data_IF_362255358172
#
_entry.id   IF_362255358172
#
_cell.length_a   1.000
_cell.length_b   1.000
_cell.length_c   1.000
_cell.angle_alpha   90.00
_cell.angle_beta   90.00
_cell.angle_gamma   90.00
#
_symmetry.space_group_name_H-M   'P 1'
#
loop_
_entity.id
_entity.type
_entity.pdbx_description
1 polymer ?
#
# COMPACT_ATOMS: atom_id res chain seq x y z
N UNK A 1 12.85 22.23 22.72
CA UNK A 1 13.19 22.40 21.31
C UNK A 1 11.30 21.96 20.57
N UNK A 2 11.02 22.85 19.62
CA UNK A 2 10.03 22.05 19.21
C UNK A 2 10.48 21.95 17.50
N UNK A 3 10.94 20.75 17.33
CA UNK A 3 11.43 20.28 16.28
C UNK A 3 10.63 20.58 14.59
N UNK A 4 9.32 21.01 14.98
CA UNK A 4 8.32 21.41 13.98
C UNK A 4 8.69 23.24 13.73
N UNK A 5 8.46 23.53 15.01
CA UNK A 5 8.83 25.17 14.84
C UNK A 5 9.78 25.72 14.29
N UNK A 6 11.05 24.71 14.83
CA UNK A 6 12.84 25.32 14.37
C UNK A 6 12.62 24.89 12.83
N UNK A 7 12.07 23.69 12.09
CA UNK A 7 12.20 23.35 10.67
C UNK A 7 11.12 24.14 10.22
N UNK A 8 10.49 24.91 10.51
CA UNK A 8 9.64 26.22 9.81
C UNK A 8 10.28 27.38 9.95
N UNK A 9 10.82 27.64 10.98
CA UNK A 9 11.91 28.87 11.26
C UNK A 9 13.06 29.16 10.41
N UNK A 10 13.62 27.48 10.23
CA UNK A 10 14.62 27.63 9.54
C UNK A 10 14.54 28.02 7.85
N UNK A 11 13.08 27.72 7.23
CA UNK A 11 12.65 27.78 5.94
C UNK A 11 12.37 29.65 6.05
N UNK A 12 12.35 30.10 7.16
CA UNK A 12 11.78 31.42 7.26
C UNK A 12 13.24 32.43 7.17
N UNK A 13 14.15 31.92 7.42
CA UNK A 13 15.58 32.43 7.29
C UNK A 13 16.38 31.94 6.56
N UNK A 14 16.17 30.67 6.13
CA UNK A 14 17.12 30.23 4.82
C UNK A 14 16.22 29.65 4.01
N UNK A 15 15.11 30.14 2.87
CA UNK A 15 14.46 30.13 2.20
C UNK A 15 14.71 28.92 0.72
N UNK A 16 15.95 29.28 0.82
CA UNK A 16 16.47 28.14 -0.37
C UNK A 16 16.42 27.00 0.06
N UNK A 17 15.42 26.53 1.30
CA UNK A 17 15.41 24.45 1.41
C UNK A 17 14.11 24.95 1.77
N UNK A 18 13.21 25.44 1.27
CA UNK A 18 11.93 25.47 1.00
C UNK A 18 11.54 24.34 -0.09
N UNK A 19 12.33 24.55 -1.22
CA UNK A 19 11.43 23.25 -2.14
C UNK A 19 11.91 22.42 -1.59
N UNK A 20 12.83 21.84 -0.83
CA UNK A 20 13.11 20.46 -0.06
C UNK A 20 12.06 19.92 1.44
N UNK A 21 11.14 20.97 1.40
CA UNK A 21 10.46 20.65 2.80
C UNK A 21 8.64 21.13 2.31
N UNK A 22 8.54 22.16 1.71
CA UNK A 22 7.22 22.20 1.52
C UNK A 22 6.27 21.26 0.75
N UNK A 23 7.08 21.03 -0.58
CA UNK A 23 6.37 19.83 -1.19
C UNK A 23 6.45 18.57 -0.78
N UNK A 24 6.99 18.03 0.50
CA UNK A 24 7.14 16.67 1.26
C UNK A 24 6.17 16.53 1.67
N UNK A 25 6.22 17.44 2.80
CA UNK A 25 5.46 17.37 4.11
C UNK A 25 4.00 18.35 3.73
N UNK A 26 2.70 17.43 4.48
CA UNK A 26 1.59 17.63 4.34
C UNK A 26 0.82 18.56 5.60
N UNK A 27 -0.29 19.67 5.46
CA UNK A 27 -0.68 20.57 6.96
C UNK A 27 -0.95 19.12 7.97
N UNK A 28 -1.39 18.09 7.73
CA UNK A 28 -1.33 16.84 8.62
C UNK A 28 -0.43 16.47 9.41
N UNK A 29 1.01 16.67 8.71
CA UNK A 29 1.82 16.44 9.25
C UNK A 29 2.21 17.05 10.88
N UNK A 30 1.67 18.14 11.34
CA UNK A 30 2.08 18.83 12.25
C UNK A 30 1.11 19.20 13.21
N UNK A 31 1.36 19.64 14.35
CA UNK A 31 0.63 19.50 15.15
C UNK A 31 -0.58 21.09 15.46
N UNK A 32 -1.53 21.02 15.67
CA UNK A 32 -2.81 21.89 15.37
C UNK A 32 -2.23 23.97 15.51
N UNK A 33 -1.77 23.57 16.53
CA UNK A 33 -1.26 24.87 16.64
C UNK A 33 0.02 25.90 15.33
N UNK A 34 0.29 24.69 14.81
CA UNK A 34 1.60 24.79 13.45
C UNK A 34 0.82 25.00 12.26
N UNK A 35 -0.13 23.83 12.33
CA UNK A 35 -0.37 23.89 10.84
C UNK A 35 -1.35 24.66 10.10
N UNK A 36 -1.75 26.25 10.76
CA UNK A 36 -1.52 27.51 9.76
C UNK A 36 -1.03 28.13 9.59
N UNK A 37 0.12 28.47 10.14
CA UNK A 37 1.53 28.57 9.47
C UNK A 37 2.11 27.81 8.66
N UNK A 38 1.95 26.38 8.70
CA UNK A 38 2.72 25.88 7.40
C UNK A 38 1.66 25.79 6.62
N UNK A 39 0.58 25.94 6.68
CA UNK A 39 -0.48 25.92 5.53
C UNK A 39 -0.02 27.44 4.52
N UNK A 40 -0.24 28.39 5.50
CA UNK A 40 0.63 29.64 4.52
C UNK A 40 1.59 29.88 4.10
N UNK A 41 2.91 29.43 4.92
CA UNK A 41 4.15 29.40 3.86
C UNK A 41 3.75 28.67 2.91
N UNK A 42 3.32 27.25 2.71
CA UNK A 42 2.50 26.64 1.42
C UNK A 42 1.90 27.22 0.56
N UNK A 43 1.43 27.63 0.94
CA UNK A 43 -0.22 28.03 -0.34
C UNK A 43 0.83 29.87 -0.49
N UNK A 44 1.33 30.37 0.14
CA UNK A 44 2.79 31.51 -0.20
C UNK A 44 3.54 31.19 -1.11
N UNK A 45 4.25 30.41 -0.83
CA UNK A 45 5.25 29.54 -1.82
C UNK A 45 4.95 29.18 -3.01
N UNK A 46 3.40 28.20 -3.11
CA UNK A 46 2.69 27.73 -4.47
C UNK A 46 2.22 28.76 -5.36
N UNK A 47 2.06 30.01 -4.36
CA UNK A 47 1.63 31.09 -4.98
C UNK A 47 2.93 32.04 -5.76
N UNK A 48 4.23 32.03 -5.17
CA UNK A 48 4.76 33.14 -6.00
C UNK A 48 6.34 32.27 -6.17
N UNK A 49 6.28 30.91 -6.32
CA UNK A 49 7.63 30.04 -6.33
C UNK A 49 8.78 30.97 -4.83
N UNK A 50 8.74 31.64 -4.27
CA UNK A 50 10.00 32.22 -3.32
C UNK A 50 8.99 32.05 -1.89
N UNK A 51 9.70 32.01 -1.06
CA UNK A 51 9.32 32.08 0.76
C UNK A 51 10.19 33.29 0.69
N UNK A 52 9.53 34.40 1.36
CA UNK A 52 9.94 35.61 1.57
C UNK A 52 8.80 36.29 3.24
N UNK A 53 9.70 36.04 4.34
CA UNK A 53 8.38 35.89 5.30
C UNK A 53 8.59 37.82 5.76
N UNK A 54 8.68 38.47 5.07
CA UNK A 54 8.00 39.52 5.52
C UNK A 54 6.81 39.83 4.19
N UNK A 55 7.06 39.96 3.22
CA UNK A 55 5.83 39.59 2.62
C UNK A 55 4.58 38.39 2.95
N UNK A 56 5.36 37.07 3.63
CA UNK A 56 4.30 36.08 4.55
C UNK A 56 3.33 36.91 5.39
N UNK A 57 4.33 37.61 6.42
CA UNK A 57 3.73 38.47 7.34
C UNK A 57 2.39 39.66 7.50
N UNK A 58 2.63 40.04 6.28
CA UNK A 58 1.96 40.82 5.40
C UNK A 58 0.79 40.39 4.95
N UNK A 59 0.68 39.11 3.83
CA UNK A 59 -0.12 38.64 3.59
C UNK A 59 -1.12 37.83 4.69
N UNK A 60 -0.40 37.61 5.99
CA UNK A 60 -1.01 37.18 7.16
C UNK A 60 -0.44 37.57 7.99
N UNK A 61 -1.55 38.92 8.30
CA UNK A 61 -1.67 39.58 9.75
C UNK A 61 -1.81 39.05 10.92
N UNK A 62 -2.70 38.26 11.18
CA UNK A 62 -2.91 37.32 12.14
C UNK A 62 -2.36 35.68 12.87
N UNK A 63 -1.17 36.14 11.68
CA UNK A 63 -0.29 34.54 12.02
C UNK A 63 1.22 35.32 12.13
N UNK A 64 1.11 36.53 12.12
CA UNK A 64 2.56 37.39 12.17
C UNK A 64 3.27 36.88 13.50
N UNK A 65 2.59 36.81 14.53
CA UNK A 65 3.37 36.59 15.92
C UNK A 65 3.72 35.20 15.98
N UNK A 66 3.08 34.26 15.88
CA UNK A 66 2.85 32.35 15.55
C UNK A 66 4.60 32.27 14.44
N UNK A 67 4.31 33.34 13.45
CA UNK A 67 5.94 32.82 12.49
C UNK A 67 6.80 33.62 12.65
N UNK A 68 6.86 34.74 13.57
CA UNK A 68 8.21 35.54 13.80
C UNK A 68 8.78 34.23 15.28
N UNK A 69 7.48 34.13 16.00
CA UNK A 69 7.82 32.87 17.32
C UNK A 69 8.68 31.74 16.56
N UNK A 70 8.38 31.07 15.13
CA UNK A 70 9.68 29.85 15.11
C UNK A 70 10.55 30.54 14.30
N UNK A 71 10.79 31.73 14.46
CA UNK A 71 12.02 32.29 13.48
C UNK A 71 12.95 32.23 14.72
N UNK A 72 11.95 32.81 15.45
CA UNK A 72 12.65 33.17 16.78
C UNK A 72 13.49 31.70 17.73
N UNK A 73 12.36 30.64 17.73
CA UNK A 73 12.98 29.43 18.16
C UNK A 73 14.16 28.76 17.26
N UNK A 74 14.47 29.00 16.22
CA UNK A 74 15.13 28.71 15.43
C UNK A 74 16.71 29.53 15.59
N UNK A 75 16.52 30.87 16.29
CA UNK A 75 17.71 31.85 15.98
C UNK A 75 18.27 31.46 17.82
N UNK A 76 17.13 30.75 18.76
CA UNK A 76 17.64 30.47 19.48
C UNK A 76 18.70 29.42 20.00
N UNK A 77 18.40 28.13 19.26
CA UNK A 77 19.34 27.16 19.13
C UNK A 77 20.85 27.17 18.11
N UNK A 78 20.81 28.44 18.16
CA UNK A 78 21.84 28.68 16.93
C UNK A 78 22.46 27.73 16.23
N UNK A 79 21.70 26.84 15.58
CA UNK A 79 21.63 25.93 14.54
C UNK A 79 22.02 26.50 13.19
N UNK A 80 22.53 26.52 11.83
CA UNK A 80 22.17 26.63 10.62
C UNK A 80 22.88 25.34 9.92
N UNK A 81 21.58 24.85 9.79
CA UNK A 81 21.50 23.03 9.37
C UNK A 81 21.95 23.61 7.67
N UNK A 82 22.48 22.81 7.13
CA UNK A 82 22.71 21.94 6.08
C UNK A 82 21.25 21.28 5.44
N UNK A 83 21.53 20.94 3.94
CA UNK A 83 20.46 20.50 3.25
C UNK A 83 20.44 18.77 4.44
N UNK A 84 21.19 18.00 4.41
CA UNK A 84 20.76 16.42 5.06
C UNK A 84 20.13 16.62 6.46
N UNK A 85 20.76 17.49 7.03
CA UNK A 85 19.73 18.05 8.61
C UNK A 85 18.43 18.21 8.53
N UNK A 86 18.22 19.31 7.57
CA UNK A 86 16.59 19.82 7.29
C UNK A 86 16.13 18.62 6.62
N UNK A 87 16.52 17.43 5.91
CA UNK A 87 15.83 16.28 5.49
C UNK A 87 15.75 15.54 6.50
N UNK A 88 16.70 15.34 7.83
CA UNK A 88 16.24 14.30 8.73
C UNK A 88 15.65 15.25 9.82
N UNK A 89 15.17 15.84 10.05
CA UNK A 89 13.98 16.91 10.47
C UNK A 89 12.72 16.56 9.71
N UNK A 90 12.29 16.82 8.39
CA UNK A 90 11.11 16.40 7.76
C UNK A 90 10.86 14.81 8.25
N UNK A 91 12.36 13.86 7.97
CA UNK A 91 11.69 12.77 8.25
C UNK A 91 11.17 12.35 9.92
N UNK A 92 11.59 12.93 10.99
CA UNK A 92 11.53 13.08 12.46
C UNK A 92 9.90 13.36 12.13
N UNK A 93 9.35 14.94 11.41
CA UNK A 93 8.58 15.23 11.47
C UNK A 93 7.45 14.31 10.80
N UNK A 94 7.36 13.63 10.21
CA UNK A 94 6.93 12.70 9.10
C UNK A 94 6.76 11.48 10.23
N UNK A 95 7.50 10.84 11.09
CA UNK A 95 7.35 9.40 11.94
C UNK A 95 6.62 9.96 13.31
N UNK A 96 6.95 11.60 13.64
CA UNK A 96 5.97 11.41 14.47
C UNK A 96 4.41 11.87 14.32
N UNK A 97 3.95 12.62 12.72
CA UNK A 97 3.39 12.55 12.65
C UNK A 97 1.80 10.85 12.54
N UNK A 98 2.97 10.02 11.92
CA UNK A 98 2.90 8.86 11.38
C UNK A 98 2.30 7.98 13.27
N UNK A 99 3.01 8.42 14.06
CA UNK A 99 2.97 7.21 15.58
C UNK A 99 1.50 8.78 15.88
N UNK A 100 1.45 9.87 15.81
CA UNK A 100 -0.03 10.47 15.80
C UNK A 100 -1.33 9.96 15.80
N UNK A 101 -0.85 9.35 14.41
CA UNK A 101 -1.80 9.55 13.10
C UNK A 101 -2.43 7.63 14.30
N UNK A 102 -1.46 6.99 14.18
CA UNK A 102 -1.61 5.41 14.33
C UNK A 102 -2.13 5.38 16.17
N UNK A 103 -1.62 6.23 16.96
CA UNK A 103 -2.40 6.26 18.43
C UNK A 103 -3.60 6.80 18.21
N UNK A 104 -3.88 7.66 17.25
CA UNK A 104 -5.45 8.23 16.97
C UNK A 104 -6.36 6.91 16.88
N UNK A 105 -5.90 6.40 15.90
CA UNK A 105 -6.73 5.04 14.84
C UNK A 105 -6.72 4.00 16.18
N UNK A 106 -5.41 4.13 17.36
CA UNK A 106 -5.76 2.77 18.19
C UNK A 106 -6.82 2.93 18.96
N UNK A 107 -7.04 4.26 19.61
CA UNK A 107 -8.33 4.80 20.33
C UNK A 107 -9.75 4.60 20.05
N UNK A 108 -9.36 4.90 18.10
CA UNK A 108 -10.74 4.65 18.17
C UNK A 108 -10.70 3.28 17.73
N UNK A 109 -10.32 2.29 17.28
CA UNK A 109 -10.30 0.80 17.41
C UNK A 109 -10.54 0.33 18.85
N UNK A 110 -10.33 1.15 19.44
CA UNK A 110 -10.99 0.43 21.25
C UNK A 110 -12.64 0.71 21.88
N UNK A 111 -13.27 1.79 20.40
CA UNK A 111 -14.32 1.91 21.02
C UNK A 111 -15.16 1.61 19.27
N UNK A 112 -14.43 0.57 18.76
CA UNK A 112 -15.19 0.49 17.33
C UNK A 112 -15.91 -1.28 17.39
N UNK A 113 -17.07 -1.04 16.11
CA UNK A 113 -17.91 -2.72 16.89
C UNK A 113 -16.88 -3.32 15.77
N UNK A 114 -17.06 -4.77 16.16
CA UNK A 114 -16.24 -5.62 15.61
C UNK A 114 -16.07 -5.85 13.98
N UNK A 115 -16.74 -5.14 12.92
CA UNK A 115 -16.94 -5.46 11.90
C UNK A 115 -16.21 -4.22 11.40
N UNK A 116 -15.76 -3.16 12.00
CA UNK A 116 -15.12 -1.85 11.54
C UNK A 116 -13.38 -2.11 12.12
N UNK A 117 -13.65 -3.13 12.43
CA UNK A 117 -11.68 -3.53 12.84
C UNK A 117 -11.25 -3.93 11.51
N UNK A 118 -11.62 -4.34 10.98
CA UNK A 118 -10.54 -4.81 9.18
C UNK A 118 -10.10 -3.56 9.01
N UNK A 119 -11.32 -2.51 8.70
CA UNK A 119 -10.89 -1.18 8.21
C UNK A 119 -9.97 -0.31 8.81
N UNK A 120 -10.07 -0.58 10.21
CA UNK A 120 -9.19 0.61 10.77
C UNK A 120 -7.70 0.02 11.15
N UNK A 121 -7.65 -1.57 11.16
CA UNK A 121 -6.26 -1.86 11.24
C UNK A 121 -5.61 -2.14 9.63
N UNK A 122 -6.37 -1.98 8.63
CA UNK A 122 -6.18 -1.19 7.57
C UNK A 122 -5.28 0.29 7.44
N UNK A 123 -6.09 1.18 7.49
CA UNK A 123 -5.40 2.47 7.89
C UNK A 123 -4.53 2.61 9.02
N UNK A 124 -4.51 1.83 10.13
CA UNK A 124 -3.32 1.59 10.82
C UNK A 124 -1.83 1.06 10.41
N UNK A 125 -2.40 0.20 8.97
CA UNK A 125 -1.11 -0.39 9.04
C UNK A 125 -0.39 0.75 7.25
N UNK A 126 -1.49 1.34 6.91
CA UNK A 126 -1.01 2.49 6.25
C UNK A 126 -0.21 3.35 6.71
N UNK A 127 -0.43 4.04 7.93
CA UNK A 127 -0.05 4.86 8.54
C UNK A 127 1.69 4.68 8.71
N UNK A 128 2.16 3.29 8.82
CA UNK A 128 3.60 2.93 9.71
C UNK A 128 4.00 2.40 8.05
N UNK A 129 3.40 2.92 7.05
CA UNK A 129 4.30 3.07 5.71
C UNK A 129 4.27 4.53 5.27
N UNK A 130 3.80 5.21 5.32
CA UNK A 130 4.18 7.03 5.11
C UNK A 130 5.41 7.05 6.09
N UNK A 131 6.27 7.12 5.07
CA UNK A 131 7.47 7.82 5.68
C UNK A 131 8.69 6.99 4.82
N UNK A 132 8.54 5.55 4.59
CA UNK A 132 9.31 4.23 3.94
C UNK A 132 8.91 4.66 2.33
N UNK A 133 8.12 5.30 2.15
CA UNK A 133 7.87 5.14 0.35
C UNK A 133 7.75 6.09 -0.14
N UNK A 134 7.89 7.41 0.58
CA UNK A 134 8.76 9.03 -0.28
C UNK A 134 9.58 8.34 -1.16
N UNK A 135 8.40 8.49 -2.40
CA UNK A 135 9.86 8.37 -3.49
C UNK A 135 10.33 9.82 -3.81
N UNK A 136 11.59 9.66 -2.75
CA UNK A 136 12.63 10.63 -2.90
C UNK A 136 13.12 10.47 -4.97
N UNK A 137 12.57 12.02 -5.20
CA UNK A 137 13.30 11.78 -6.74
C UNK A 137 14.47 11.71 -6.66
N UNK A 138 14.64 10.30 -7.52
CA UNK A 138 16.22 10.12 -7.43
C UNK A 138 16.33 10.31 -8.92
N UNK A 139 17.68 11.41 -8.95
CA UNK A 139 18.28 11.16 -10.52
C UNK A 139 18.01 10.04 -11.73
N UNK A 140 18.34 10.16 -12.94
CA UNK A 140 18.81 9.28 -13.50
C UNK A 140 20.05 8.68 -13.39
N UNK A 141 21.03 9.46 -13.03
CA UNK A 141 22.11 9.35 -12.90
C UNK A 141 22.34 7.83 -11.54
N UNK A 142 21.65 8.16 -10.60
CA UNK A 142 21.43 7.41 -9.34
C UNK A 142 20.66 6.17 -9.47
N UNK A 143 19.88 6.08 -10.72
CA UNK A 143 18.97 5.20 -11.10
C UNK A 143 20.01 4.40 -12.16
N UNK A 144 21.02 4.98 -12.63
CA UNK A 144 21.90 4.26 -14.23
C UNK A 144 22.87 3.41 -12.89
N UNK A 145 23.12 4.17 -11.90
CA UNK A 145 24.11 3.67 -10.96
C UNK A 145 23.51 2.79 -9.87
N UNK A 146 22.81 2.30 -9.82
CA UNK A 146 21.96 1.33 -9.01
C UNK A 146 21.85 -0.09 -9.95
N UNK A 147 21.25 0.48 -11.72
CA UNK A 147 21.25 -0.81 -12.14
C UNK A 147 22.41 -1.20 -12.60
N UNK A 148 23.47 -0.26 -12.67
CA UNK A 148 24.88 -1.62 -13.11
C UNK A 148 25.44 -1.68 -11.77
N UNK A 149 25.27 -1.66 -10.47
CA UNK A 149 25.21 -1.97 -9.56
C UNK A 149 24.83 -3.27 -9.37
N UNK A 150 23.36 -3.74 -9.66
CA UNK A 150 22.71 -4.85 -9.74
C UNK A 150 22.44 -5.55 -11.13
N UNK A 151 23.48 -5.38 -12.24
CA UNK A 151 23.45 -5.89 -13.23
C UNK A 151 23.25 -7.39 -13.65
N UNK A 152 24.05 -7.84 -12.72
CA UNK A 152 24.27 -9.47 -12.21
C UNK A 152 23.07 -9.64 -11.25
N UNK A 153 22.50 -9.35 -10.94
CA UNK A 153 21.05 -9.65 -10.20
C UNK A 153 20.16 -10.40 -11.15
N UNK A 154 19.84 -11.79 -10.89
CA UNK A 154 18.72 -11.92 -11.83
C UNK A 154 16.93 -11.28 -11.34
N UNK A 155 16.25 -10.84 -12.65
CA UNK A 155 15.15 -10.52 -12.43
C UNK A 155 14.29 -11.16 -11.64
N UNK A 156 13.64 -11.55 -10.33
CA UNK A 156 12.91 -12.47 -9.93
C UNK A 156 11.58 -12.08 -9.85
N UNK A 157 11.00 -12.67 -11.31
CA UNK A 157 9.62 -13.17 -12.18
C UNK A 157 8.88 -13.95 -11.46
N UNK A 158 7.63 -13.54 -10.99
CA UNK A 158 6.44 -14.58 -10.86
C UNK A 158 5.60 -14.89 -11.85
N UNK A 159 6.53 -16.36 -12.09
CA UNK A 159 5.42 -17.05 -13.31
C UNK A 159 4.12 -17.75 -13.13
N UNK A 160 3.37 -17.45 -14.23
CA UNK A 160 1.87 -17.87 -13.89
C UNK A 160 1.71 -19.28 -14.26
N UNK A 161 2.75 -19.92 -14.48
CA UNK A 161 2.97 -21.32 -14.15
C UNK A 161 1.83 -22.08 -15.88
N UNK A 162 1.29 -21.10 -16.30
CA UNK A 162 1.10 -21.07 -18.44
C UNK A 162 1.99 -20.78 -18.91
N UNK A 163 2.80 -21.81 -19.36
CA UNK A 163 3.88 -21.82 -20.24
C UNK A 163 3.87 -20.46 -21.55
N UNK A 164 2.59 -20.66 -22.29
CA UNK A 164 2.39 -19.89 -23.61
C UNK A 164 2.22 -18.19 -22.71
N UNK A 165 1.68 -18.01 -21.27
CA UNK A 165 1.79 -16.54 -20.83
C UNK A 165 2.90 -16.15 -20.53
N UNK A 166 3.54 -17.22 -19.96
CA UNK A 166 5.18 -16.89 -19.32
C UNK A 166 6.12 -16.43 -20.41
N UNK A 167 6.14 -16.71 -21.78
CA UNK A 167 7.00 -16.30 -22.45
C UNK A 167 6.51 -14.77 -23.28
N UNK A 168 5.38 -14.25 -22.96
CA UNK A 168 5.25 -12.76 -22.84
C UNK A 168 5.19 -12.05 -21.55
N UNK A 169 5.22 -12.79 -20.46
CA UNK A 169 4.55 -12.01 -19.33
C UNK A 169 5.27 -12.06 -18.15
N UNK A 170 6.14 -11.17 -18.11
CA UNK A 170 6.99 -11.26 -16.75
C UNK A 170 6.82 -10.15 -15.50
N UNK A 171 6.31 -11.22 -14.87
CA UNK A 171 5.07 -10.12 -13.15
C UNK A 171 6.17 -10.01 -12.02
N UNK A 172 6.48 -9.14 -12.04
CA UNK A 172 7.27 -8.62 -10.98
C UNK A 172 6.84 -8.39 -9.57
N UNK A 173 7.09 -8.25 -8.33
CA UNK A 173 6.35 -7.50 -7.40
C UNK A 173 5.87 -6.30 -7.93
N UNK A 174 4.93 -6.46 -6.97
CA UNK A 174 3.91 -4.95 -7.04
C UNK A 174 3.04 -5.03 -8.34
N UNK A 175 3.43 -5.66 -9.37
CA UNK A 175 2.36 -5.75 -10.19
C UNK A 175 0.87 -6.39 -10.03
N UNK A 176 0.04 -5.63 -10.79
CA UNK A 176 -1.72 -6.09 -11.19
C UNK A 176 -1.78 -6.95 -12.14
N UNK A 177 -2.18 -8.13 -12.21
CA UNK A 177 -2.59 -8.73 -13.55
C UNK A 177 -3.86 -8.73 -13.30
N UNK A 178 -4.74 -8.94 -14.32
CA UNK A 178 -6.32 -8.60 -14.47
C UNK A 178 -6.61 -9.84 -15.97
N UNK A 179 -7.28 -11.02 -15.05
CA UNK A 179 -8.09 -11.79 -15.77
C UNK A 179 -9.18 -11.52 -16.42
N UNK A 180 -9.19 -11.30 -17.54
CA UNK A 180 -10.60 -11.15 -18.22
C UNK A 180 -11.47 -11.86 -18.71
N UNK A 181 -13.09 -11.98 -18.61
CA UNK A 181 -13.40 -12.85 -19.75
C UNK A 181 -14.76 -12.77 -19.84
N UNK A 182 -15.27 -13.67 -20.58
CA UNK A 182 -16.90 -13.81 -20.07
C UNK A 182 -17.49 -14.53 -19.23
N UNK A 183 -18.48 -14.50 -18.51
CA UNK A 183 -18.99 -15.37 -18.07
C UNK A 183 -18.69 -17.37 -17.99
N UNK A 184 -18.72 -17.74 -17.78
CA UNK A 184 -17.99 -19.36 -17.57
C UNK A 184 -17.02 -19.69 -18.69
N UNK A 185 -15.86 -18.32 -18.88
CA UNK A 185 -15.18 -18.70 -20.03
C UNK A 185 -13.84 -19.89 -19.38
N UNK A 186 -13.84 -19.87 -18.06
CA UNK A 186 -12.91 -20.77 -17.05
C UNK A 186 -11.81 -19.94 -16.44
N UNK A 187 -12.49 -18.37 -15.93
CA UNK A 187 -11.52 -17.53 -15.27
C UNK A 187 -11.06 -18.33 -13.77
N UNK A 188 -12.30 -18.33 -13.17
CA UNK A 188 -11.55 -19.16 -11.75
C UNK A 188 -10.96 -20.63 -11.99
N UNK A 189 -11.08 -21.39 -12.99
CA UNK A 189 -10.02 -22.69 -13.09
C UNK A 189 -8.90 -22.13 -13.80
N UNK A 190 -8.73 -21.22 -14.23
CA UNK A 190 -7.12 -20.65 -14.84
C UNK A 190 -6.29 -20.49 -13.59
N UNK A 191 -7.33 -19.08 -12.78
CA UNK A 191 -6.39 -18.42 -11.93
C UNK A 191 -6.31 -19.73 -10.23
N UNK A 192 -7.10 -21.08 -10.29
CA UNK A 192 -6.88 -22.01 -9.37
C UNK A 192 -5.56 -22.21 -10.12
N UNK A 193 -5.11 -22.71 -10.99
CA UNK A 193 -4.42 -23.48 -11.76
C UNK A 193 -3.10 -22.58 -11.92
N UNK A 194 -3.18 -21.39 -11.79
CA UNK A 194 -1.82 -20.50 -11.96
C UNK A 194 -1.41 -20.42 -9.97
N UNK A 195 -2.76 -19.99 -9.41
CA UNK A 195 -2.25 -19.96 -7.71
C UNK A 195 -1.18 -21.19 -7.65
N UNK A 196 -1.90 -23.06 -7.81
CA UNK A 196 -1.32 -23.82 -7.17
C UNK A 196 -0.44 -23.94 -7.89
N UNK A 197 0.34 -23.79 -9.24
CA UNK A 197 1.86 -23.85 -9.80
C UNK A 197 2.70 -22.96 -9.22
N UNK A 198 1.92 -21.61 -8.81
CA UNK A 198 2.94 -20.30 -8.12
C UNK A 198 2.80 -21.20 -6.78
N UNK A 199 2.29 -21.92 -6.21
CA UNK A 199 2.40 -22.11 -4.85
C UNK A 199 3.51 -23.56 -4.51
N UNK A 200 3.42 -24.46 -5.95
CA UNK A 200 4.45 -25.01 -6.27
C UNK A 200 6.09 -24.27 -6.04
N UNK A 201 6.34 -23.67 -6.64
CA UNK A 201 7.34 -23.23 -7.19
C UNK A 201 7.64 -22.24 -5.38
N UNK A 202 6.77 -22.54 -4.26
CA UNK A 202 7.12 -21.94 -3.05
C UNK A 202 6.81 -20.57 -2.61
N UNK A 203 6.43 -19.99 -3.84
CA UNK A 203 5.26 -18.71 -3.43
C UNK A 203 4.40 -19.00 -2.47
N UNK A 204 3.88 -17.96 -1.26
CA UNK A 204 2.85 -18.12 -0.27
C UNK A 204 2.09 -17.26 -1.01
N UNK A 205 0.72 -17.70 -1.48
CA UNK A 205 -0.61 -18.09 -2.46
C UNK A 205 -1.14 -17.20 -1.36
N UNK A 206 -2.38 -16.35 -1.26
CA UNK A 206 -3.48 -16.18 -0.98
C UNK A 206 -4.78 -16.08 -1.88
N UNK A 207 -5.69 -16.95 -1.62
CA UNK A 207 -6.69 -16.61 -2.87
C UNK A 207 -8.06 -16.59 -1.99
N UNK A 208 -8.48 -15.04 -2.45
CA UNK A 208 -9.61 -14.62 -2.01
C UNK A 208 -11.08 -14.68 -3.07
N UNK A 209 -11.96 -15.58 -2.62
CA UNK A 209 -13.12 -16.08 -3.04
C UNK A 209 -14.27 -15.13 -2.94
N UNK A 210 -15.16 -14.19 -3.42
CA UNK A 210 -16.04 -13.61 -3.23
C UNK A 210 -17.32 -14.30 -3.45
N UNK A 211 -17.45 -15.36 -5.01
CA UNK A 211 -18.53 -16.06 -5.27
C UNK A 211 -18.81 -17.41 -4.89
N UNK A 212 -17.53 -17.86 -4.86
CA UNK A 212 -17.05 -19.21 -4.92
C UNK A 212 -17.23 -20.03 -3.14
N UNK A 213 -17.68 -20.99 -2.92
CA UNK A 213 -17.23 -21.21 -1.28
C UNK A 213 -16.02 -22.16 -1.56
N UNK A 214 -15.27 -21.74 -0.58
CA UNK A 214 -13.22 -23.11 -0.42
C UNK A 214 -13.64 -24.39 -0.48
N UNK A 215 -14.59 -24.78 -0.33
CA UNK A 215 -14.93 -26.61 -0.07
C UNK A 215 -15.01 -26.55 -1.97
N UNK A 216 -15.86 -25.91 -2.83
CA UNK A 216 -15.94 -26.22 -3.85
C UNK A 216 -14.68 -25.61 -5.02
N UNK A 217 -14.21 -24.62 -4.24
CA UNK A 217 -12.61 -24.34 -4.94
C UNK A 217 -11.75 -25.84 -4.68
N UNK A 218 -11.57 -26.48 -3.41
CA UNK A 218 -10.50 -27.24 -3.29
C UNK A 218 -11.25 -28.40 -3.99
N UNK A 219 -12.37 -28.89 -4.19
CA UNK A 219 -12.86 -29.35 -5.00
C UNK A 219 -12.47 -29.63 -6.57
N UNK A 220 -12.44 -28.67 -7.07
CA UNK A 220 -12.01 -28.15 -8.22
C UNK A 220 -10.64 -28.02 -8.10
N UNK A 221 -9.20 -28.14 -7.46
CA UNK A 221 -8.27 -28.60 -7.27
C UNK A 221 -8.31 -29.93 -6.99
N UNK A 222 -9.15 -30.70 -6.75
CA UNK A 222 -8.82 -32.36 -6.77
C UNK A 222 -8.51 -32.77 -7.94
N UNK A 223 -10.27 -32.57 -8.18
CA UNK A 223 -10.41 -32.80 -9.86
C UNK A 223 -9.70 -32.54 -10.92
N UNK A 224 -8.64 -31.29 -10.95
CA UNK A 224 -7.88 -30.96 -11.90
C UNK A 224 -6.43 -31.88 -11.69
N UNK A 225 -6.13 -32.05 -10.29
CA UNK A 225 -4.59 -32.58 -9.91
C UNK A 225 -4.86 -34.42 -10.19
N UNK A 226 -6.16 -34.78 -9.82
CA UNK A 226 -6.48 -36.31 -10.01
C UNK A 226 -6.86 -36.82 -11.28
N UNK A 227 -6.96 -35.44 -12.15
CA UNK A 227 -7.21 -35.08 -13.73
C UNK A 227 -8.67 -36.44 -13.32
N UNK A 228 -9.60 -36.22 -12.48
CA UNK A 228 -11.06 -37.41 -12.49
C UNK A 228 -12.38 -36.03 -12.75
N UNK A 229 -13.12 -36.54 -13.52
CA UNK A 229 -14.33 -35.82 -13.41
C UNK A 229 -14.87 -35.10 -11.78
N UNK A 230 -15.12 -33.62 -11.65
CA UNK A 230 -15.59 -33.09 -10.74
C UNK A 230 -16.51 -33.42 -10.14
N UNK A 231 -17.88 -34.68 -10.86
CA UNK A 231 -18.91 -35.10 -9.78
C UNK A 231 -18.22 -36.14 -8.97
N UNK A 232 -17.15 -37.01 -9.70
CA UNK A 232 -16.49 -38.10 -8.06
C UNK A 232 -15.96 -37.41 -7.46
N UNK A 233 -15.32 -36.47 -7.34
CA UNK A 233 -15.15 -35.74 -6.22
C UNK A 233 -16.10 -35.56 -5.27
N UNK A 234 -16.52 -34.55 -5.75
CA UNK A 234 -17.91 -34.15 -4.72
C UNK A 234 -18.79 -35.15 -4.22
N UNK A 235 -19.25 -36.13 -4.83
CA UNK A 235 -19.72 -37.76 -4.80
C UNK A 235 -18.42 -38.45 -3.87
N UNK A 236 -17.71 -38.02 -3.52
CA UNK A 236 -16.60 -38.60 -2.48
C UNK A 236 -16.41 -40.33 -3.01
N UNK A 237 -16.15 -40.73 -4.48
CA UNK A 237 -16.35 -41.81 -5.23
C UNK A 237 -14.90 -42.11 -5.58
N UNK A 238 -14.09 -41.03 -5.31
CA UNK A 238 -12.26 -41.13 -6.07
C UNK A 238 -11.98 -42.25 -5.17
N UNK A 239 -11.17 -43.28 -5.70
CA UNK A 239 -10.37 -44.58 -4.94
C UNK A 239 -9.53 -44.19 -4.51
N UNK A 240 -9.05 -44.62 -2.65
CA UNK A 240 -8.02 -44.07 -2.43
C UNK A 240 -6.64 -44.16 -2.81
N UNK A 241 -6.39 -45.02 -3.86
CA UNK A 241 -5.00 -45.06 -4.29
C UNK A 241 -4.93 -43.50 -5.07
N UNK A 242 -6.08 -43.21 -5.40
CA UNK A 242 -6.07 -41.60 -6.00
C UNK A 242 -5.86 -40.63 -5.08
N UNK A 243 -6.09 -40.86 -4.38
CA UNK A 243 -6.43 -39.48 -2.72
C UNK A 243 -4.90 -39.61 -2.20
N UNK A 244 -3.82 -40.54 -2.35
CA UNK A 244 -2.57 -40.27 -1.90
C UNK A 244 -1.73 -39.76 -2.81
N UNK A 245 -1.90 -39.54 -3.85
CA UNK A 245 -1.65 -38.30 -4.62
C UNK A 245 -1.90 -36.79 -4.56
N UNK A 246 -2.93 -36.84 -3.51
CA UNK A 246 -3.43 -35.56 -2.71
C UNK A 246 -1.87 -34.80 -1.53
N UNK A 247 -1.14 -35.76 -1.45
CA UNK A 247 -0.18 -35.68 -0.19
C UNK A 247 0.65 -34.37 -0.89
N UNK A 248 1.13 -34.26 -1.74
CA UNK A 248 1.62 -32.99 -2.33
C UNK A 248 0.58 -31.32 -1.84
N UNK A 249 -0.48 -31.82 -1.97
CA UNK A 249 -1.20 -30.43 -2.11
C UNK A 249 -1.02 -29.99 -0.98
N UNK A 250 -0.90 -30.95 0.41
CA UNK A 250 -0.80 -30.54 1.77
C UNK A 250 0.36 -29.70 2.28
N UNK A 251 1.40 -29.93 1.35
CA UNK A 251 2.73 -29.60 1.40
C UNK A 251 2.59 -27.73 0.98
N UNK A 252 1.85 -27.35 0.02
CA UNK A 252 1.54 -26.11 -0.73
C UNK A 252 1.16 -25.16 -0.05
N UNK A 253 1.69 -24.01 -0.07
CA UNK A 253 1.77 -22.89 0.42
C UNK A 253 0.69 -21.43 0.03
N UNK A 254 -0.88 -22.54 0.17
CA UNK A 254 -1.95 -21.70 -0.61
C UNK A 254 -2.62 -21.94 0.14
N UNK A 255 -3.34 -20.50 0.55
CA UNK A 255 -4.49 -20.42 1.90
C UNK A 255 -5.65 -19.66 0.84
N UNK A 256 -6.80 -20.74 0.89
CA UNK A 256 -8.17 -20.04 0.13
C UNK A 256 -8.84 -19.28 1.66
N UNK A 257 -9.69 -18.65 1.33
CA UNK A 257 -10.43 -17.95 2.27
C UNK A 257 -11.74 -17.11 1.37
N UNK A 258 -13.01 -17.43 1.96
CA UNK A 258 -14.27 -16.51 1.52
C UNK A 258 -13.68 -15.08 1.85
N UNK A 259 -13.69 -14.37 1.00
CA UNK A 259 -14.06 -12.53 1.37
C UNK A 259 -15.07 -12.11 0.69
N UNK A 260 -16.32 -12.84 1.03
CA UNK A 260 -17.66 -12.39 0.56
C UNK A 260 -17.99 -11.37 1.23
N UNK A 261 -18.60 -10.13 0.61
CA UNK A 261 -19.10 -8.63 1.37
C UNK A 261 -18.13 -8.48 2.22
N UNK A 262 -16.27 -8.33 1.96
CA UNK A 262 -15.76 -7.86 2.46
C UNK A 262 -15.00 -7.19 1.22
N UNK A 263 -14.27 -6.14 2.18
CA UNK A 263 -13.38 -4.66 1.25
C UNK A 263 -12.52 -4.58 0.55
N UNK A 264 -11.62 -4.12 0.07
CA UNK A 264 -10.19 -4.45 -0.05
C UNK A 264 -9.27 -4.26 0.92
N UNK A 265 -9.47 -3.16 1.92
CA UNK A 265 -8.42 -2.81 3.18
C UNK A 265 -8.99 -4.37 4.19
N UNK A 266 -9.76 -4.91 4.17
CA UNK A 266 -9.59 -6.47 5.13
C UNK A 266 -8.76 -7.30 4.01
N UNK A 267 -9.01 -7.59 2.61
CA UNK A 267 -8.47 -8.04 1.73
C UNK A 267 -6.74 -8.03 2.38
N UNK A 268 -6.07 -6.79 2.05
CA UNK A 268 -4.67 -6.52 2.19
C UNK A 268 -4.40 -6.79 3.23
N UNK A 269 -4.92 -6.66 4.44
CA UNK A 269 -4.77 -7.25 6.49
C UNK A 269 -4.76 -8.79 6.40
N UNK A 270 -5.34 -9.32 5.59
CA UNK A 270 -5.40 -10.55 5.38
C UNK A 270 -4.15 -11.09 4.66
N UNK A 271 -3.92 -10.37 3.70
CA UNK A 271 -2.87 -11.15 2.91
C UNK A 271 -1.61 -10.38 3.72
N UNK A 272 -1.28 -9.26 4.21
CA UNK A 272 -0.15 -8.95 5.02
C UNK A 272 -0.22 -9.88 6.28
N UNK A 273 -0.80 -9.87 6.73
CA UNK A 273 -0.76 -11.03 8.11
C UNK A 273 -0.21 -12.54 7.65
N UNK A 274 -1.14 -12.63 6.20
CA UNK A 274 -0.31 -14.20 5.94
C UNK A 274 1.00 -14.27 4.91
N UNK A 275 1.61 -12.66 5.14
CA UNK A 275 2.85 -12.35 4.60
C UNK A 275 2.59 -13.27 2.64
N UNK A 276 1.85 -12.74 2.53
CA UNK A 276 1.51 -13.29 1.09
C UNK A 276 2.59 -12.33 0.18
N UNK A 277 3.20 -13.27 -0.83
CA UNK A 277 3.66 -12.91 -1.69
C UNK A 277 2.93 -12.34 -3.31
N UNK A 278 2.18 -13.81 -3.35
CA UNK A 278 0.74 -13.62 -4.35
C UNK A 278 -0.91 -13.46 -3.80
N UNK A 279 -1.44 -12.72 -4.52
CA UNK A 279 -2.72 -12.93 -4.01
C UNK A 279 -4.07 -12.96 -5.28
N UNK A 280 -4.73 -13.73 -5.34
CA UNK A 280 -5.60 -13.86 -6.17
C UNK A 280 -7.22 -13.39 -5.55
N UNK A 281 -7.61 -12.81 -6.18
CA UNK A 281 -8.95 -12.16 -5.89
C UNK A 281 -10.30 -12.85 -6.65
N UNK A 282 -11.20 -13.07 -6.58
CA UNK A 282 -12.10 -13.93 -7.63
C UNK A 282 -13.31 -14.05 -7.29
N UNK A 283 -14.20 -12.91 -7.66
CA UNK A 283 -13.61 -12.04 -8.41
C UNK A 283 -14.13 -10.31 -8.37
N UNK A 284 -12.74 -9.31 -8.76
CA UNK A 284 -12.75 -8.11 -8.49
C UNK A 284 -13.99 -7.38 -7.65
N UNK A 285 -15.50 -7.34 -8.97
CA UNK A 285 -16.19 -6.78 -9.13
C UNK A 285 -17.55 -6.73 -7.74
N UNK A 286 -16.84 -7.96 -7.04
CA UNK A 286 -17.38 -8.32 -5.94
C UNK A 286 -17.31 -7.88 -4.38
N UNK A 287 -16.10 -7.55 -4.50
CA UNK A 287 -15.12 -6.22 -3.42
C UNK A 287 -16.14 -5.55 -2.97
N UNK A 288 -16.71 -4.86 -1.28
CA UNK A 288 -17.21 -4.28 -1.35
C UNK A 288 -16.63 -3.03 -0.85
N UNK A 289 -17.05 -2.04 -1.99
CA UNK A 289 -16.40 -0.61 -1.65
C UNK A 289 -17.87 0.09 -1.53
N UNK A 290 -18.02 0.35 -0.18
CA UNK A 290 -19.20 0.79 -0.06
C UNK A 290 -19.66 2.00 0.07
N UNK A 291 -19.32 2.98 -1.70
CA UNK A 291 -19.15 4.45 -1.46
C UNK A 291 -19.39 4.92 -2.76
N UNK A 292 -19.46 3.61 -4.04
CA UNK A 292 -19.30 4.42 -5.39
C UNK A 292 -20.96 4.02 -5.76
N UNK A 293 -21.63 5.27 -6.15
CA UNK A 293 -22.22 5.61 -6.91
C UNK A 293 -22.85 4.74 -7.93
N UNK A 294 -21.89 4.58 -9.05
CA UNK A 294 -21.44 4.02 -10.77
C UNK A 294 -20.40 2.42 -10.08
N UNK A 295 -21.26 1.46 -10.97
CA UNK A 295 -19.93 0.41 -10.95
C UNK A 295 -18.54 0.57 -11.60
N UNK A 296 -18.66 1.18 -12.34
CA UNK A 296 -17.27 1.77 -13.11
C UNK A 296 -16.45 2.85 -12.12
N UNK A 297 -17.00 3.94 -11.48
CA UNK A 297 -16.19 4.18 -10.49
C UNK A 297 -15.89 3.38 -9.08
N UNK A 298 -17.00 2.60 -8.69
CA UNK A 298 -16.66 1.07 -8.17
C UNK A 298 -14.94 0.53 -8.61
N UNK A 299 -14.46 0.05 -9.38
CA UNK A 299 -14.19 -0.70 -10.12
C UNK A 299 -12.53 0.17 -10.23
N UNK A 300 -13.02 1.14 -10.75
CA UNK A 300 -11.68 2.17 -10.53
C UNK A 300 -11.00 1.90 -9.32
N UNK A 301 -11.82 2.85 -8.05
CA UNK A 301 -11.21 2.62 -6.93
C UNK A 301 -10.97 1.62 -6.22
N UNK A 302 -11.37 0.29 -6.53
CA UNK A 302 -10.72 -0.86 -6.63
C UNK A 302 -9.36 -1.03 -6.40
N UNK A 303 -9.34 -1.02 -8.04
CA UNK A 303 -8.02 -1.01 -8.69
C UNK A 303 -6.71 0.03 -8.28
N UNK A 304 -7.46 1.13 -8.24
CA UNK A 304 -6.15 2.37 -7.32
C UNK A 304 -6.13 1.61 -5.88
N UNK A 305 -7.00 0.92 -5.42
CA UNK A 305 -6.48 0.66 -3.51
C UNK A 305 -6.10 -0.85 -3.71
N UNK A 306 -5.73 -1.25 -4.86
CA UNK A 306 -5.16 -2.61 -4.59
C UNK A 306 -3.70 -2.35 -5.43
N UNK A 307 -3.31 -0.84 -6.25
CA UNK A 307 -1.84 -1.05 -6.56
C UNK A 307 -1.33 -0.05 -5.03
#
# INVERSE_FOLDING_TARGET
MNIQKVLLGTLLVQPELAPCVLPVLEISDFEPDIQPIFAAAQGFWTATGKLETVQLCTRYPALKAAIMGCADEYSAECIHPNRENVLAWVRIVQEQAALNRFQSLALESANAAYDDLPELYSRMGETLTIGKNSPDFQSIGELTEAYIRDKDSKPQYIPTGVSVVDKFLHLSPGNLFIIGGRPSAGKTALSLQMACEQARRGFRVCYFSLETDPRTLTNRIIANRLSVPLAEVKAKTVPQHELDRLAELHKLPLFIRSASGRGVGWVKAQAQRMKAQVVFIDYLQLLADGKAKDRYQAITGISIALH
#
